data_IF_938254964361
#
_entry.id   IF_938254964361
#
_cell.length_a   1.000
_cell.length_b   1.000
_cell.length_c   1.000
_cell.angle_alpha   90.00
_cell.angle_beta   90.00
_cell.angle_gamma   90.00
#
_symmetry.space_group_name_H-M   'P 1'
#
loop_
_entity.id
_entity.type
_entity.pdbx_description
1 polymer ?
#
# COMPACT_ATOMS: atom_id res chain seq x y z
N UNK A 1 -25.12 -31.04 -42.10
CA UNK A 1 -23.68 -30.89 -41.83
C UNK A 1 -23.02 -30.07 -40.78
N UNK A 2 -23.06 -30.72 -39.31
CA UNK A 2 -23.58 -30.20 -38.52
C UNK A 2 -22.04 -29.50 -38.13
N UNK A 3 -21.33 -27.78 -38.37
CA UNK A 3 -20.65 -27.29 -37.79
C UNK A 3 -21.00 -26.85 -35.93
N UNK A 4 -20.24 -28.18 -35.26
CA UNK A 4 -19.97 -27.97 -34.00
C UNK A 4 -18.71 -27.45 -33.65
N UNK A 5 -18.59 -26.32 -33.81
CA UNK A 5 -17.33 -25.50 -33.24
C UNK A 5 -17.57 -24.98 -31.25
N UNK A 6 -16.88 -25.92 -31.25
CA UNK A 6 -16.85 -25.98 -29.25
C UNK A 6 -16.28 -24.80 -29.26
N UNK A 7 -16.96 -23.99 -28.52
CA UNK A 7 -16.56 -22.41 -27.82
C UNK A 7 -15.62 -23.07 -26.79
N UNK A 8 -14.49 -22.59 -27.52
CA UNK A 8 -13.16 -22.47 -26.08
C UNK A 8 -13.63 -22.25 -24.86
N UNK A 9 -13.71 -22.65 -23.91
CA UNK A 9 -14.59 -21.72 -22.40
C UNK A 9 -13.61 -21.00 -22.06
N UNK A 10 -14.00 -19.51 -22.76
CA UNK A 10 -13.58 -18.21 -22.53
C UNK A 10 -13.29 -17.89 -21.17
N UNK A 11 -11.61 -17.79 -20.58
CA UNK A 11 -11.82 -18.54 -19.40
C UNK A 11 -12.15 -16.86 -18.41
N UNK A 12 -13.05 -17.39 -17.72
CA UNK A 12 -13.24 -15.89 -17.16
C UNK A 12 -12.74 -15.30 -16.50
N UNK A 13 -13.19 -13.80 -16.98
CA UNK A 13 -12.19 -12.56 -16.96
C UNK A 13 -11.59 -12.17 -15.44
N UNK A 14 -10.26 -12.01 -15.40
CA UNK A 14 -9.88 -12.07 -13.96
C UNK A 14 -10.75 -11.25 -13.36
N UNK A 15 -10.74 -11.54 -11.89
CA UNK A 15 -12.10 -10.56 -11.17
C UNK A 15 -12.03 -9.84 -11.19
N UNK A 16 -10.64 -8.73 -11.30
CA UNK A 16 -10.09 -7.57 -10.76
C UNK A 16 -9.23 -7.08 -11.99
N UNK A 17 -9.29 -5.48 -12.56
CA UNK A 17 -8.78 -5.04 -13.57
C UNK A 17 -7.04 -5.39 -13.72
N UNK A 18 -6.05 -5.67 -13.96
CA UNK A 18 -4.74 -6.47 -14.25
C UNK A 18 -4.24 -4.91 -13.78
N UNK A 19 -4.19 -4.07 -14.19
CA UNK A 19 -3.21 -2.87 -13.50
C UNK A 19 -3.38 -2.77 -11.94
N UNK A 20 -4.89 -3.05 -10.92
CA UNK A 20 -4.91 -3.06 -9.97
C UNK A 20 -4.38 -4.09 -9.30
N UNK A 21 -4.49 -5.70 -10.31
CA UNK A 21 -3.70 -6.51 -9.28
C UNK A 21 -1.83 -6.46 -9.32
N UNK A 22 -1.69 -5.56 -10.43
CA UNK A 22 -0.38 -5.45 -10.23
C UNK A 22 -0.09 -4.26 -9.03
N UNK A 23 -0.82 -3.82 -8.95
CA UNK A 23 -0.38 -2.28 -8.10
C UNK A 23 -0.52 -3.44 -6.18
N UNK A 24 -1.58 -3.94 -6.22
CA UNK A 24 -2.01 -5.21 -5.23
C UNK A 24 -0.46 -5.68 -4.59
N UNK A 25 -0.48 -5.95 -5.65
CA UNK A 25 1.42 -7.00 -5.33
C UNK A 25 2.66 -6.10 -5.41
N UNK A 26 2.43 -5.08 -5.61
CA UNK A 26 3.73 -3.56 -5.31
C UNK A 26 3.62 -3.58 -4.02
N UNK A 27 1.95 -2.97 -3.45
CA UNK A 27 1.73 -2.75 -2.45
C UNK A 27 2.06 -3.91 -1.69
N UNK A 28 1.75 -5.19 -1.50
CA UNK A 28 2.43 -6.38 -0.58
C UNK A 28 3.80 -5.96 -0.14
N UNK A 29 4.86 -6.24 -1.45
CA UNK A 29 5.73 -6.15 -1.48
C UNK A 29 6.21 -5.25 -0.98
N UNK A 30 6.29 -3.81 -1.09
CA UNK A 30 6.63 -2.58 -0.62
C UNK A 30 6.34 -2.56 1.06
N UNK A 31 5.00 -3.04 1.53
CA UNK A 31 4.07 -2.68 2.88
C UNK A 31 4.92 -3.78 3.40
N UNK A 32 5.30 -4.96 2.99
CA UNK A 32 6.13 -5.74 3.60
C UNK A 32 7.75 -5.17 4.18
N UNK A 33 8.77 -4.71 2.79
CA UNK A 33 9.50 -4.22 3.29
C UNK A 33 9.61 -3.37 4.50
N UNK A 34 8.95 -2.26 4.22
CA UNK A 34 8.49 -1.08 5.18
C UNK A 34 8.41 -1.70 6.27
N UNK A 35 7.32 -2.78 6.56
CA UNK A 35 7.15 -3.22 8.24
C UNK A 35 8.12 -3.90 8.71
N UNK A 36 9.01 -4.40 7.74
CA UNK A 36 10.60 -5.15 8.44
C UNK A 36 11.23 -4.56 8.68
N UNK A 37 11.41 -3.36 8.06
CA UNK A 37 12.42 -1.88 8.47
C UNK A 37 11.95 -1.66 9.89
N UNK A 38 11.15 -1.20 9.91
CA UNK A 38 10.33 -1.06 11.09
C UNK A 38 10.84 -1.24 12.20
N UNK A 39 9.57 -2.49 12.37
CA UNK A 39 9.56 -3.68 13.19
C UNK A 39 10.80 -4.40 13.93
N UNK A 40 12.13 -4.68 12.57
CA UNK A 40 13.61 -5.25 13.05
C UNK A 40 13.91 -4.46 14.13
N UNK A 41 13.55 -2.96 13.80
CA UNK A 41 14.01 -1.95 14.93
C UNK A 41 15.96 -1.54 14.70
N UNK A 42 15.98 -2.11 15.87
CA UNK A 42 17.97 -1.91 16.20
C UNK A 42 18.66 -2.68 15.43
N UNK A 43 18.05 -3.61 14.63
CA UNK A 43 18.88 -4.90 13.66
C UNK A 43 18.76 -4.44 12.37
N UNK A 44 17.86 -3.36 11.76
CA UNK A 44 17.55 -3.13 10.30
C UNK A 44 17.51 -1.40 10.22
N UNK A 45 17.98 -0.49 11.49
CA UNK A 45 18.31 0.86 11.64
C UNK A 45 19.47 1.16 11.33
N UNK A 46 19.75 2.28 11.11
CA UNK A 46 21.44 2.97 10.48
C UNK A 46 21.93 2.66 11.65
N UNK A 47 23.05 2.02 11.58
CA UNK A 47 24.31 1.38 12.24
C UNK A 47 23.65 -0.12 13.03
N UNK A 48 22.48 -0.58 12.46
CA UNK A 48 22.61 -2.16 12.87
C UNK A 48 23.49 -3.02 12.23
N UNK A 49 23.19 -4.12 12.47
CA UNK A 49 24.28 -5.08 11.64
C UNK A 49 23.49 -5.68 10.24
N UNK A 50 22.47 -5.46 10.15
CA UNK A 50 21.87 -5.67 8.71
C UNK A 50 20.95 -4.09 7.80
N UNK A 51 21.53 -3.29 8.33
CA UNK A 51 21.25 -2.16 8.02
C UNK A 51 21.38 -1.42 6.66
N UNK A 52 22.12 -2.45 6.00
CA UNK A 52 22.58 -2.47 4.14
C UNK A 52 21.69 -2.73 3.89
N UNK A 53 20.72 -3.93 4.03
CA UNK A 53 19.33 -4.61 3.05
C UNK A 53 18.55 -3.55 3.07
N UNK A 54 18.70 -2.54 3.88
CA UNK A 54 17.62 -1.09 4.24
C UNK A 54 18.27 -0.15 3.94
N UNK A 55 19.16 -0.10 2.75
CA UNK A 55 20.12 1.20 2.44
C UNK A 55 19.06 2.82 2.20
N UNK A 56 17.80 2.57 1.24
CA UNK A 56 16.80 3.23 1.31
C UNK A 56 15.67 3.85 2.00
N UNK A 57 15.51 2.79 3.08
CA UNK A 57 14.98 3.28 4.29
C UNK A 57 15.88 4.52 5.51
N UNK A 58 17.14 3.63 5.73
CA UNK A 58 18.22 4.79 5.93
C UNK A 58 18.81 5.58 5.64
N UNK A 59 18.56 5.79 4.54
CA UNK A 59 18.38 7.48 3.68
C UNK A 59 17.08 8.31 3.53
N UNK A 60 16.15 7.45 3.31
CA UNK A 60 14.65 7.81 3.87
C UNK A 60 14.39 8.49 5.29
N UNK A 61 14.84 7.64 6.16
CA UNK A 61 14.99 8.39 7.69
C UNK A 61 15.95 9.52 8.10
N UNK A 62 16.42 9.72 6.97
CA UNK A 62 17.24 11.32 7.24
C UNK A 62 16.59 12.73 7.23
N UNK A 63 15.00 12.12 6.21
CA UNK A 63 14.29 13.16 5.88
C UNK A 63 12.76 12.78 6.84
N UNK A 64 12.54 11.75 7.47
CA UNK A 64 10.99 11.67 7.94
C UNK A 64 11.47 10.58 9.31
N UNK A 65 11.35 11.49 10.09
CA UNK A 65 12.20 10.89 11.40
C UNK A 65 12.01 9.47 12.26
N UNK A 66 10.16 8.98 11.47
CA UNK A 66 9.50 7.78 11.56
C UNK A 66 10.65 7.03 11.60
N UNK A 67 11.37 6.58 10.41
CA UNK A 67 12.16 5.63 9.89
C UNK A 67 13.65 6.06 10.63
N UNK A 68 13.78 7.23 11.08
CA UNK A 68 14.99 7.68 11.95
C UNK A 68 15.85 6.38 12.75
N UNK A 69 17.00 6.12 13.18
CA UNK A 69 17.70 4.69 13.79
C UNK A 69 16.98 5.60 15.64
N UNK A 70 16.69 6.52 15.58
CA UNK A 70 16.87 6.67 17.27
C UNK A 70 14.87 6.21 17.57
N UNK A 71 15.05 4.64 17.41
CA UNK A 71 13.51 4.53 17.78
C UNK A 71 12.53 4.48 17.28
N UNK A 72 11.83 3.94 16.33
CA UNK A 72 10.37 3.96 15.75
C UNK A 72 9.26 4.44 16.25
N UNK A 73 8.74 5.65 15.75
CA UNK A 73 7.83 6.43 16.32
C UNK A 73 6.83 5.42 17.02
N UNK A 74 5.74 5.36 18.20
CA UNK A 74 4.65 4.70 18.34
C UNK A 74 3.96 4.71 17.20
N UNK A 75 3.82 5.85 16.32
CA UNK A 75 2.56 5.87 15.36
C UNK A 75 3.27 4.84 13.81
N UNK A 76 4.43 4.88 13.68
CA UNK A 76 5.42 4.44 12.65
C UNK A 76 4.81 3.07 13.12
N UNK A 77 5.68 2.39 14.37
CA UNK A 77 5.10 1.24 14.57
C UNK A 77 3.81 0.60 14.38
N UNK A 78 3.00 1.29 14.47
CA UNK A 78 1.67 0.73 14.11
C UNK A 78 1.26 0.95 13.14
N UNK A 79 1.62 1.87 12.70
CA UNK A 79 1.37 2.01 10.65
C UNK A 79 1.84 0.15 10.45
N UNK A 80 3.32 0.33 10.91
CA UNK A 80 4.13 -1.09 10.45
C UNK A 80 3.61 -2.29 10.33
N UNK A 81 2.35 -2.31 11.79
CA UNK A 81 1.37 -3.67 11.89
C UNK A 81 0.37 -3.63 11.02
N UNK A 82 -0.30 -2.36 10.88
CA UNK A 82 -1.29 -2.28 10.16
C UNK A 82 -0.72 -2.18 8.32
N UNK A 83 0.25 -1.95 8.15
CA UNK A 83 1.03 -2.88 6.62
C UNK A 83 0.82 -4.28 6.95
N UNK A 84 1.17 -5.02 7.88
CA UNK A 84 1.27 -6.61 7.75
C UNK A 84 0.27 -7.28 8.37
N UNK A 85 -1.04 -6.65 8.54
CA UNK A 85 -2.46 -6.90 8.58
C UNK A 85 -3.14 -6.69 7.02
N UNK A 86 -2.72 -5.79 6.24
CA UNK A 86 -3.08 -5.13 4.92
C UNK A 86 -2.20 -6.73 4.23
N UNK A 87 -1.50 -6.89 4.08
CA UNK A 87 -0.39 -7.99 3.75
C UNK A 87 -1.08 -9.09 3.78
N UNK A 88 -1.18 -9.76 4.61
CA UNK A 88 -2.09 -10.61 5.16
C UNK A 88 -3.63 -10.89 4.46
N UNK A 89 -4.13 -9.70 4.37
CA UNK A 89 -5.57 -9.62 3.43
C UNK A 89 -5.22 -9.97 1.98
N UNK A 90 -4.11 -9.34 1.84
CA UNK A 90 -3.70 -9.39 0.07
C UNK A 90 -3.72 -11.06 -0.66
N UNK A 91 -2.72 -11.60 0.77
CA UNK A 91 -2.37 -12.98 0.48
C UNK A 91 -3.75 -13.86 0.34
N UNK A 92 -4.43 -13.47 0.76
CA UNK A 92 -6.21 -14.20 0.76
C UNK A 92 -6.67 -13.62 -0.41
N UNK A 93 -6.48 -12.50 -1.20
CA UNK A 93 -7.21 -11.87 -2.13
C UNK A 93 -6.20 -12.78 -3.40
N UNK A 94 -5.16 -13.08 -3.23
CA UNK A 94 -4.03 -13.75 -4.09
C UNK A 94 -4.21 -14.71 -4.30
N UNK A 95 -4.67 -15.94 -2.83
CA UNK A 95 -4.91 -17.11 -3.26
C UNK A 95 -6.43 -17.57 -3.37
N UNK A 96 -7.24 -16.88 -3.58
CA UNK A 96 -8.74 -16.76 -3.97
C UNK A 96 -9.35 -15.43 -4.94
N UNK A 97 -8.41 -15.24 -6.20
CA UNK A 97 -8.37 -14.38 -7.08
C UNK A 97 -10.03 -14.47 -8.21
N UNK A 98 -10.61 -15.64 -7.76
CA UNK A 98 -11.85 -16.37 -8.94
C UNK A 98 -12.63 -16.29 -7.84
N UNK A 99 -12.97 -15.58 -6.48
CA UNK A 99 -13.75 -15.65 -6.56
C UNK A 99 -14.75 -14.36 -5.64
N UNK A 100 -16.36 -14.37 -6.09
CA UNK A 100 -16.88 -12.78 -6.21
C UNK A 100 -16.75 -11.62 -5.39
N UNK A 101 -16.39 -12.30 -4.26
CA UNK A 101 -16.54 -11.33 -2.43
C UNK A 101 -14.75 -10.71 -2.73
N UNK A 102 -13.66 -11.05 -3.86
CA UNK A 102 -12.31 -10.93 -3.48
C UNK A 102 -12.31 -8.83 -4.19
N UNK A 103 -13.21 -8.91 -5.07
CA UNK A 103 -12.85 -7.19 -5.52
C UNK A 103 -13.72 -6.27 -3.79
N UNK A 104 -13.99 -6.97 -3.37
CA UNK A 104 -14.76 -6.99 -1.89
C UNK A 104 -13.72 -6.21 -0.66
N UNK A 105 -13.26 -7.51 -0.73
CA UNK A 105 -11.64 -7.51 -0.09
C UNK A 105 -10.82 -6.78 -0.38
N UNK A 106 -10.50 -6.75 -1.63
CA UNK A 106 -9.28 -5.61 -2.15
C UNK A 106 -9.88 -3.89 -1.98
N UNK A 107 -10.87 -3.93 -2.45
CA UNK A 107 -11.66 -2.34 -1.97
C UNK A 107 -11.82 -1.98 -0.56
N UNK A 108 -11.68 -3.17 0.63
CA UNK A 108 -11.66 -2.55 2.04
C UNK A 108 -9.98 -2.02 2.15
N UNK A 109 -9.49 -2.94 1.79
CA UNK A 109 -7.62 -3.30 1.83
C UNK A 109 -7.07 -1.65 1.59
N UNK A 110 -7.75 -1.16 0.38
CA UNK A 110 -7.17 0.04 -0.82
C UNK A 110 -7.51 1.00 0.19
N UNK A 111 -9.09 1.40 0.85
CA UNK A 111 -9.53 1.68 1.56
C UNK A 111 -9.07 2.32 3.20
N UNK A 112 -7.89 0.80 3.49
CA UNK A 112 -6.94 1.12 5.07
C UNK A 112 -6.00 1.57 4.66
N UNK A 113 -5.57 1.03 3.21
CA UNK A 113 -4.69 1.81 2.97
C UNK A 113 -4.29 3.46 2.86
N UNK A 114 -5.49 3.94 2.44
CA UNK A 114 -5.53 4.88 1.29
C UNK A 114 -5.86 6.14 3.17
N UNK A 115 -6.45 5.65 4.18
CA UNK A 115 -6.44 6.00 5.25
C UNK A 115 -5.39 6.74 5.98
N UNK A 116 -4.86 5.01 5.90
CA UNK A 116 -3.30 5.37 7.04
C UNK A 116 -2.34 6.21 6.38
N UNK A 117 -2.41 6.49 5.17
CA UNK A 117 -1.63 7.73 4.95
C UNK A 117 -2.13 9.18 4.75
N UNK A 118 -3.32 9.24 5.00
CA UNK A 118 -4.66 10.17 5.19
C UNK A 118 -4.18 10.40 6.66
N UNK A 119 -4.18 9.78 7.81
CA UNK A 119 -3.62 9.76 8.79
C UNK A 119 -2.44 10.19 9.23
N UNK A 120 -1.19 9.52 8.86
CA UNK A 120 0.55 9.57 8.60
C UNK A 120 0.46 11.25 7.99
N UNK A 121 -0.56 12.08 7.49
CA UNK A 121 -0.21 14.16 7.20
C UNK A 121 -1.00 14.18 8.57
N UNK A 122 -2.07 13.97 8.54
CA UNK A 122 -2.77 14.70 9.88
C UNK A 122 -1.93 14.79 11.05
N UNK A 123 -1.67 13.36 11.80
CA UNK A 123 -0.85 13.56 12.69
C UNK A 123 0.63 14.15 12.26
N UNK A 124 0.83 14.44 11.28
CA UNK A 124 2.04 15.58 11.31
C UNK A 124 1.66 16.88 11.10
N UNK A 125 0.70 17.16 10.70
CA UNK A 125 -0.28 18.18 10.68
C UNK A 125 -0.44 19.05 12.44
N UNK A 126 -1.38 18.26 12.77
CA UNK A 126 -0.69 17.93 14.19
C UNK A 126 -0.38 18.05 15.16
N UNK A 127 0.47 17.00 14.86
CA UNK A 127 2.22 17.35 15.67
C UNK A 127 3.12 18.78 15.54
N UNK A 128 2.95 19.56 14.38
CA UNK A 128 3.27 20.76 13.82
C UNK A 128 4.67 20.58 13.41
N UNK A 129 4.36 18.86 12.02
CA UNK A 129 6.01 18.57 11.65
C UNK A 129 6.80 17.78 12.11
N UNK A 130 6.23 17.38 13.55
CA UNK A 130 7.29 16.59 14.38
C UNK A 130 8.33 15.70 14.16
N UNK A 131 7.87 14.85 12.73
CA UNK A 131 9.01 14.41 12.35
C UNK A 131 9.99 14.58 11.34
N UNK A 132 9.20 15.97 10.24
CA UNK A 132 9.39 15.74 9.07
C UNK A 132 10.10 17.73 8.85
N UNK A 133 9.40 18.09 9.99
CA UNK A 133 10.40 20.03 10.29
C UNK A 133 11.78 19.98 10.10
N UNK A 134 12.65 19.61 10.73
CA UNK A 134 14.33 19.44 10.51
C UNK A 134 14.40 19.54 9.24
N UNK A 135 13.05 18.56 8.03
CA UNK A 135 14.08 18.70 6.75
C UNK A 135 13.75 20.49 5.97
N UNK A 136 12.65 21.04 7.06
CA UNK A 136 12.61 22.22 6.16
C UNK A 136 13.16 23.25 6.89
N UNK A 137 13.70 22.96 7.93
CA UNK A 137 14.55 24.01 8.76
C UNK A 137 15.93 23.86 8.54
N UNK A 138 16.23 22.46 7.84
CA UNK A 138 17.55 22.51 7.14
C UNK A 138 17.79 23.47 5.95
N UNK A 139 16.69 23.74 5.18
CA UNK A 139 16.72 24.55 4.13
C UNK A 139 16.50 23.33 2.73
N UNK A 140 16.27 22.04 2.86
CA UNK A 140 16.27 21.24 2.30
C UNK A 140 15.07 20.89 1.60
N UNK A 141 14.08 22.05 1.26
CA UNK A 141 12.72 21.80 0.52
C UNK A 141 12.21 20.86 -0.86
N UNK A 142 13.32 20.56 -1.45
CA UNK A 142 13.69 20.14 -2.87
C UNK A 142 13.57 18.39 -1.79
N UNK A 143 14.50 18.10 -1.02
CA UNK A 143 14.56 17.10 -0.31
C UNK A 143 12.81 16.46 0.41
N UNK A 144 12.33 17.54 1.13
CA UNK A 144 11.45 17.38 1.82
C UNK A 144 10.38 16.99 1.05
N UNK A 145 10.23 18.04 -0.11
CA UNK A 145 8.88 17.50 -1.35
C UNK A 145 8.81 16.22 -1.93
N UNK A 146 10.39 15.78 -1.90
CA UNK A 146 10.72 14.90 -3.19
C UNK A 146 10.57 13.67 -2.51
N UNK A 147 11.25 13.89 -1.38
CA UNK A 147 11.41 12.59 -0.19
C UNK A 147 10.02 12.03 0.57
N UNK A 148 9.68 13.39 2.25
CA UNK A 148 8.63 13.23 2.92
C UNK A 148 7.06 13.16 1.79
N UNK A 149 6.93 14.18 0.96
CA UNK A 149 5.67 14.11 0.49
C UNK A 149 5.11 13.13 -0.69
N UNK A 150 6.29 12.87 -1.69
CA UNK A 150 5.61 12.66 -3.02
C UNK A 150 5.38 11.08 -3.22
N UNK A 151 6.17 10.19 -1.79
CA UNK A 151 6.36 8.76 -1.93
C UNK A 151 4.77 8.77 -1.35
N UNK A 152 4.34 9.35 -0.21
CA UNK A 152 2.78 9.32 0.38
C UNK A 152 1.81 9.88 -0.59
N UNK A 153 1.95 11.28 -1.38
CA UNK A 153 1.29 11.04 -2.36
C UNK A 153 1.04 9.82 -3.12
N UNK A 154 1.61 9.66 -3.40
CA UNK A 154 1.42 7.91 -4.53
C UNK A 154 0.25 7.71 -3.81
N UNK A 155 0.73 6.96 -2.27
CA UNK A 155 0.18 6.14 -1.58
C UNK A 155 -1.86 6.50 -1.30
N UNK A 156 -1.72 7.95 -1.62
CA UNK A 156 -3.08 8.41 -1.81
C UNK A 156 -3.39 8.07 -3.67
N UNK A 157 -2.94 8.52 -3.92
CA UNK A 157 -3.75 8.89 -5.52
C UNK A 157 -3.84 7.27 -6.14
N UNK A 158 -3.02 6.69 -6.16
CA UNK A 158 -3.22 5.03 -7.18
C UNK A 158 -4.29 4.00 -6.00
N UNK A 159 -4.40 4.17 -4.62
CA UNK A 159 -4.94 3.44 -3.32
C UNK A 159 -6.49 4.21 -3.96
N UNK A 160 -6.57 5.62 -4.34
CA UNK A 160 -8.16 6.44 -4.73
C UNK A 160 -8.55 5.86 -5.91
N UNK A 161 -7.89 5.53 -7.15
CA UNK A 161 -8.12 5.32 -7.96
C UNK A 161 -8.03 3.86 -8.52
N UNK A 162 -7.40 3.25 -7.06
CA UNK A 162 -8.29 1.48 -7.53
C UNK A 162 -9.51 1.09 -6.48
N UNK A 163 -9.70 2.34 -5.43
CA UNK A 163 -11.10 1.79 -5.20
C UNK A 163 -11.62 2.09 -6.09
N UNK A 164 -11.91 3.34 -6.89
CA UNK A 164 -12.78 3.82 -7.82
C UNK A 164 -13.41 2.58 -8.74
N UNK A 165 -11.78 1.90 -9.30
CA UNK A 165 -12.11 0.82 -9.90
C UNK A 165 -12.70 -0.10 -10.05
N UNK A 166 -12.18 -1.04 -8.57
CA UNK A 166 -13.65 -1.83 -7.59
C UNK A 166 -14.25 -1.66 -7.21
N UNK A 167 -14.97 -0.71 -7.27
CA UNK A 167 -15.81 0.41 -6.98
C UNK A 167 -16.96 -0.36 -8.18
N UNK A 168 -16.44 0.88 -9.27
CA UNK A 168 -17.23 0.07 -10.74
C UNK A 168 -17.46 -1.12 -11.16
N UNK A 169 -16.79 -1.99 -10.82
CA UNK A 169 -16.47 -3.50 -11.10
C UNK A 169 -17.63 -4.16 -10.38
N UNK A 170 -17.78 -4.18 -8.84
CA UNK A 170 -18.90 -4.39 -7.99
C UNK A 170 -19.89 -4.10 -8.21
N UNK A 171 -20.22 -2.85 -8.56
CA UNK A 171 -21.13 -2.37 -8.77
C UNK A 171 -21.79 -2.76 -10.60
N UNK A 172 -20.98 -2.42 -11.41
CA UNK A 172 -21.45 -3.90 -12.59
C UNK A 172 -22.06 -5.03 -12.22
N UNK A 173 -21.49 -5.42 -11.58
CA UNK A 173 -21.59 -6.87 -11.58
C UNK A 173 -22.98 -7.34 -10.54
N UNK A 174 -23.44 -6.35 -9.57
CA UNK A 174 -24.97 -6.17 -9.02
C UNK A 174 -25.54 -6.20 -9.55
N UNK A 175 -25.76 -4.71 -10.79
CA UNK A 175 -26.23 -4.56 -11.92
C UNK A 175 -27.34 -5.29 -12.73
N UNK A 176 -25.94 -6.41 -13.21
CA UNK A 176 -26.36 -7.50 -14.30
C UNK A 176 -27.34 -8.33 -13.77
N UNK A 177 -28.20 -8.31 -15.09
CA UNK A 177 -29.19 -9.34 -14.46
C UNK A 177 -29.02 -10.12 -14.32
N UNK A 178 -29.43 -11.44 -13.62
CA UNK A 178 -28.89 -12.91 -13.52
C UNK A 178 -30.40 -13.47 -14.78
N UNK A 179 -29.44 -13.88 -15.36
CA UNK A 179 -29.60 -15.01 -16.26
C UNK A 179 -30.31 -15.93 -15.70
N UNK A 180 -31.77 -16.53 -15.38
CA UNK A 180 -32.25 -17.44 -14.85
C UNK A 180 -32.23 -18.95 -15.72
#
# INVERSE_FOLDING_TARGET
MTDSTAQAPTRAPLGIPRWVLVWLIITAVIQTYDACYVLLGPVSHTGGPLSWLWAGHVWYGTYDMTYGGKASSAWGEAQSWMNLVEVVGLIVVFCNLRKPWVPILALIIQTATFWKTVAYFTIEAASGLEKTRHSLESGDLLGFLAVGVLPNVFWIVIPLLSMIALWRLIHRRTAAPRLA
#
